data_IF_730428279419
#
_entry.id   IF_730428279419
#
_cell.length_a   1.000
_cell.length_b   1.000
_cell.length_c   1.000
_cell.angle_alpha   90.00
_cell.angle_beta   90.00
_cell.angle_gamma   90.00
#
_symmetry.space_group_name_H-M   'P 1'
#
loop_
_entity.id
_entity.type
_entity.pdbx_description
1 polymer ?
#
# COMPACT_ATOMS: atom_id res chain seq x y z
N UNK A 1 -2.86 -44.98 22.67
CA UNK A 1 -2.91 -43.86 21.16
C UNK A 1 -3.56 -43.10 21.54
N UNK A 2 -4.45 -42.57 22.54
CA UNK A 2 -5.28 -42.02 22.99
C UNK A 2 -4.65 -39.77 23.22
N UNK A 3 -2.99 -40.64 23.39
CA UNK A 3 -2.23 -38.81 23.72
C UNK A 3 -1.55 -38.18 22.37
N UNK A 4 -1.46 -39.09 21.37
CA UNK A 4 -1.24 -38.00 20.19
C UNK A 4 -2.31 -37.34 19.43
N UNK A 5 -3.69 -37.86 19.66
CA UNK A 5 -4.86 -37.40 18.97
C UNK A 5 -5.29 -35.86 19.70
N UNK A 6 -4.90 -35.78 20.91
CA UNK A 6 -5.09 -34.69 22.14
C UNK A 6 -3.74 -33.80 22.02
N UNK A 7 -2.61 -33.92 21.50
CA UNK A 7 -1.53 -33.28 20.75
C UNK A 7 -1.81 -32.85 19.48
N UNK A 8 -1.72 -33.21 18.42
CA UNK A 8 -2.19 -32.84 17.39
C UNK A 8 -3.79 -31.78 17.37
N UNK A 9 -4.84 -31.86 17.75
CA UNK A 9 -5.44 -31.00 18.36
C UNK A 9 -5.08 -29.55 18.90
N UNK A 10 -4.07 -29.80 19.76
CA UNK A 10 -3.19 -28.66 20.56
C UNK A 10 -2.43 -27.78 19.81
N UNK A 11 -1.78 -28.86 18.87
CA UNK A 11 -0.98 -28.44 17.66
C UNK A 11 -1.78 -26.87 16.68
N UNK A 12 -2.80 -27.88 16.06
CA UNK A 12 -4.10 -27.09 15.20
C UNK A 12 -4.36 -25.91 15.82
N UNK A 13 -4.70 -25.83 17.80
CA UNK A 13 -5.06 -24.75 18.04
C UNK A 13 -4.35 -23.59 17.87
N UNK A 14 -3.22 -24.13 18.24
CA UNK A 14 -1.99 -23.23 18.25
C UNK A 14 -1.78 -22.19 16.97
N UNK A 15 -1.40 -23.82 16.10
CA UNK A 15 -1.49 -22.83 14.58
C UNK A 15 -2.56 -21.66 13.96
N UNK A 16 -3.85 -22.19 14.31
CA UNK A 16 -5.11 -21.35 14.16
C UNK A 16 -4.86 -20.03 14.78
N UNK A 17 -4.89 -19.69 16.09
CA UNK A 17 -4.70 -18.60 15.83
C UNK A 17 -3.07 -18.03 15.94
N UNK A 18 -1.83 -18.55 15.50
CA UNK A 18 -0.88 -18.09 14.63
C UNK A 18 -1.37 -17.60 14.07
N UNK A 19 -2.03 -18.22 12.34
CA UNK A 19 -2.75 -17.44 11.22
C UNK A 19 -3.52 -16.59 11.64
N UNK A 20 -4.27 -16.39 12.57
CA UNK A 20 -5.47 -15.20 12.89
C UNK A 20 -4.46 -14.11 13.39
N UNK A 21 -3.51 -14.33 14.03
CA UNK A 21 -2.20 -13.32 14.36
C UNK A 21 -1.68 -12.38 13.26
N UNK A 22 -1.36 -13.73 12.08
CA UNK A 22 -0.79 -13.20 10.55
C UNK A 22 -1.98 -11.92 10.16
N UNK A 23 -3.24 -11.98 10.43
CA UNK A 23 -4.59 -11.63 9.97
C UNK A 23 -3.57 -9.79 10.03
N UNK A 24 -3.99 -8.87 8.94
CA UNK A 24 -4.08 -7.59 9.06
C UNK A 24 -5.34 -7.51 10.40
N UNK A 25 -5.36 -6.02 10.87
CA UNK A 25 -6.39 -5.83 11.98
C UNK A 25 -7.39 -5.19 11.05
N UNK A 26 -7.81 -4.70 10.07
CA UNK A 26 -8.36 -4.74 9.29
C UNK A 26 -9.37 -5.87 8.36
N UNK A 27 -8.63 -6.97 8.03
CA UNK A 27 -9.52 -8.24 8.23
C UNK A 27 -9.80 -9.00 8.75
N UNK A 28 -9.51 -8.87 9.92
CA UNK A 28 -9.72 -9.99 10.95
C UNK A 28 -11.54 -9.70 11.34
N UNK A 29 -12.15 -8.67 11.04
CA UNK A 29 -13.43 -8.77 11.18
C UNK A 29 -14.05 -9.12 10.54
N UNK A 30 -13.66 -9.77 9.51
CA UNK A 30 -14.78 -10.84 8.31
C UNK A 30 -13.92 -11.68 7.44
N UNK A 31 -12.86 -11.80 7.95
CA UNK A 31 -11.98 -13.02 7.56
C UNK A 31 -12.30 -13.86 8.76
N UNK A 32 -12.72 -15.59 8.44
CA UNK A 32 -12.63 -16.29 9.43
C UNK A 32 -11.66 -17.20 8.77
N UNK A 33 -10.85 -17.89 9.83
CA UNK A 33 -10.17 -18.94 9.70
C UNK A 33 -10.42 -20.13 10.00
N UNK A 34 -10.59 -21.37 9.98
CA UNK A 34 -11.07 -22.51 10.14
C UNK A 34 -10.33 -23.76 9.48
N UNK A 35 -10.36 -24.66 10.44
CA UNK A 35 -9.78 -25.88 10.17
C UNK A 35 -10.48 -27.04 9.46
N UNK A 36 -10.32 -26.99 7.68
CA UNK A 36 -11.39 -28.17 6.90
C UNK A 36 -11.13 -29.58 7.50
N UNK A 37 -12.36 -30.16 8.14
CA UNK A 37 -12.76 -31.71 8.25
C UNK A 37 -13.45 -32.59 7.04
N UNK A 38 -13.00 -31.67 5.73
CA UNK A 38 -13.27 -32.55 4.60
C UNK A 38 -12.55 -33.55 4.57
N UNK A 39 -13.00 -34.57 3.40
CA UNK A 39 -12.10 -35.68 3.23
C UNK A 39 -11.57 -35.29 1.93
N UNK A 40 -10.09 -35.58 1.74
CA UNK A 40 -8.89 -34.96 1.14
C UNK A 40 -9.60 -33.19 0.83
N UNK A 41 -9.23 -32.66 1.30
CA UNK A 41 -9.48 -30.88 0.84
C UNK A 41 -8.13 -30.66 0.33
N UNK A 42 -8.72 -29.46 -0.51
CA UNK A 42 -6.86 -29.43 -1.32
C UNK A 42 -6.57 -28.45 -0.02
N UNK A 43 -5.19 -27.91 -0.46
CA UNK A 43 -4.45 -27.70 1.11
C UNK A 43 -4.90 -26.00 1.82
N UNK A 44 -5.59 -24.95 0.89
CA UNK A 44 -6.41 -23.80 1.25
C UNK A 44 -7.81 -24.20 0.41
N UNK A 45 -8.90 -23.26 1.33
CA UNK A 45 -10.05 -22.93 0.35
C UNK A 45 -10.36 -21.62 1.09
N UNK A 46 -10.83 -20.66 -0.39
CA UNK A 46 -11.64 -19.74 0.34
C UNK A 46 -12.58 -19.58 0.26
N UNK A 47 -13.75 -19.64 1.01
CA UNK A 47 -15.48 -19.39 0.44
C UNK A 47 -15.90 -18.24 0.88
N UNK A 48 -16.66 -17.67 0.03
CA UNK A 48 -17.33 -16.52 0.74
C UNK A 48 -18.76 -16.73 1.25
N UNK A 49 -18.82 -16.35 2.36
CA UNK A 49 -19.98 -16.50 3.34
C UNK A 49 -21.00 -16.41 3.43
N UNK A 50 -20.70 -14.87 2.81
CA UNK A 50 -21.64 -13.51 2.93
C UNK A 50 -20.89 -12.78 2.06
N UNK A 51 -22.03 -11.29 2.07
CA UNK A 51 -21.96 -10.33 1.11
C UNK A 51 -20.41 -10.03 1.26
N UNK A 52 -19.93 -9.42 2.44
CA UNK A 52 -18.87 -9.29 3.25
C UNK A 52 -17.73 -10.13 4.23
N UNK A 53 -18.58 -11.29 4.00
CA UNK A 53 -17.51 -12.22 4.94
C UNK A 53 -16.83 -13.28 4.53
N UNK A 54 -15.50 -13.97 4.57
CA UNK A 54 -15.08 -14.61 3.47
C UNK A 54 -14.34 -15.56 4.61
N UNK A 55 -14.06 -17.23 4.49
CA UNK A 55 -13.65 -18.31 5.37
C UNK A 55 -12.33 -18.59 4.18
N UNK A 56 -11.30 -18.80 5.01
CA UNK A 56 -10.42 -19.26 5.01
C UNK A 56 -10.33 -20.97 5.56
N UNK A 57 -10.62 -22.18 5.05
CA UNK A 57 -10.14 -23.22 5.53
C UNK A 57 -8.61 -24.09 5.11
N UNK A 58 -8.49 -24.60 6.12
CA UNK A 58 -7.14 -24.80 6.41
C UNK A 58 -6.65 -26.14 6.48
N UNK A 59 -6.14 -27.31 6.13
CA UNK A 59 -5.93 -28.42 5.86
C UNK A 59 -4.61 -28.86 6.45
N UNK A 60 -4.81 -28.86 8.02
CA UNK A 60 -4.39 -28.73 8.96
C UNK A 60 -3.14 -30.16 9.12
N UNK A 61 -3.68 -31.31 8.51
CA UNK A 61 -3.24 -32.28 8.43
C UNK A 61 -1.50 -32.42 7.19
N UNK A 62 -2.27 -31.73 6.28
CA UNK A 62 -1.03 -31.63 5.08
C UNK A 62 -0.47 -30.17 5.48
N UNK A 63 -0.51 -28.90 5.94
CA UNK A 63 0.03 -27.49 6.09
C UNK A 63 1.04 -27.92 7.26
N UNK A 64 0.81 -29.15 8.13
CA UNK A 64 2.06 -29.52 8.93
C UNK A 64 3.51 -29.74 8.82
N UNK A 65 3.11 -30.39 7.28
CA UNK A 65 4.19 -31.26 6.80
C UNK A 65 5.18 -30.32 5.61
N UNK A 66 4.35 -28.95 5.68
CA UNK A 66 5.47 -27.98 5.00
C UNK A 66 6.33 -27.09 5.99
N UNK A 67 7.38 -26.58 5.48
CA UNK A 67 8.20 -25.42 6.26
C UNK A 67 7.60 -24.50 6.49
N UNK A 68 7.63 -24.23 7.65
CA UNK A 68 7.26 -22.73 8.35
C UNK A 68 6.83 -21.17 7.53
N UNK A 69 7.85 -21.35 6.37
CA UNK A 69 8.23 -20.31 5.61
C UNK A 69 7.56 -20.62 4.24
N UNK A 70 7.41 -21.59 3.81
CA UNK A 70 6.01 -22.10 2.75
C UNK A 70 4.11 -21.57 3.05
N UNK A 71 4.33 -22.13 4.38
CA UNK A 71 2.89 -22.11 5.12
C UNK A 71 2.61 -20.60 4.94
N UNK A 72 3.54 -19.26 5.77
CA UNK A 72 3.60 -18.28 5.43
C UNK A 72 3.22 -17.71 4.15
N UNK A 73 4.06 -17.63 3.54
CA UNK A 73 4.07 -17.70 1.91
C UNK A 73 2.33 -17.63 0.98
N UNK A 74 2.30 -18.82 1.49
CA UNK A 74 0.69 -19.62 0.82
C UNK A 74 -0.51 -18.53 1.66
N UNK A 75 -0.33 -18.58 2.59
CA UNK A 75 -1.22 -17.46 3.64
C UNK A 75 -1.29 -16.71 2.86
N UNK A 76 -0.23 -15.67 3.11
CA UNK A 76 0.30 -14.14 2.67
C UNK A 76 -0.86 -14.40 1.19
N UNK A 77 -0.75 -15.22 0.42
CA UNK A 77 -1.11 -15.07 -1.14
C UNK A 77 -2.87 -14.98 -0.99
N UNK A 78 -2.67 -16.32 -0.29
CA UNK A 78 -4.70 -16.16 -0.63
C UNK A 78 -5.15 -14.62 0.36
N UNK A 79 -4.38 -13.97 1.40
CA UNK A 79 -5.14 -12.89 2.11
C UNK A 79 -4.76 -11.38 1.12
N UNK A 80 -4.02 -11.88 0.04
CA UNK A 80 -3.29 -10.91 -0.64
C UNK A 80 -5.03 -11.06 -1.81
N UNK A 81 -5.07 -12.51 -2.63
CA UNK A 81 -6.43 -12.73 -3.11
C UNK A 81 -7.19 -11.83 -2.33
N UNK A 82 -7.65 -12.37 -1.53
CA UNK A 82 -8.94 -11.36 -0.69
C UNK A 82 -8.96 -9.86 -0.76
N UNK A 83 -7.84 -9.14 -0.57
CA UNK A 83 -7.72 -8.52 -0.78
C UNK A 83 -7.56 -7.78 -2.39
N UNK A 84 -7.35 -8.10 -3.45
CA UNK A 84 -7.40 -8.24 -4.57
C UNK A 84 -8.60 -7.81 -5.18
N UNK A 85 -9.70 -8.70 -4.45
CA UNK A 85 -10.85 -8.93 -4.42
C UNK A 85 -12.03 -7.92 -4.36
N UNK A 86 -11.18 -7.37 -3.15
CA UNK A 86 -11.97 -5.93 -2.56
C UNK A 86 -11.25 -4.80 -3.10
N UNK A 87 -10.91 -4.65 -4.39
CA UNK A 87 -10.42 -3.32 -4.65
C UNK A 87 -11.61 -3.31 -5.52
N UNK A 88 -12.19 -2.30 -6.00
CA UNK A 88 -13.31 -1.58 -7.05
C UNK A 88 -13.00 -2.02 -8.30
N UNK A 89 -13.51 -3.26 -8.58
CA UNK A 89 -13.82 -3.57 -10.60
C UNK A 89 -14.16 -2.53 -10.88
N UNK A 90 -15.23 -1.73 -10.44
CA UNK A 90 -16.11 -1.35 -11.35
C UNK A 90 -15.41 -0.04 -11.75
N UNK A 91 -15.74 0.61 -13.27
CA UNK A 91 -15.36 1.39 -13.56
C UNK A 91 -15.20 3.16 -13.21
N UNK A 92 -16.34 3.60 -12.52
CA UNK A 92 -16.56 4.63 -11.42
C UNK A 92 -15.85 4.52 -10.91
N UNK A 93 -15.85 3.48 -9.51
CA UNK A 93 -15.16 3.35 -8.42
C UNK A 93 -13.66 3.58 -8.61
N UNK A 94 -12.91 3.03 -9.50
CA UNK A 94 -11.69 2.92 -9.89
C UNK A 94 -11.73 4.61 -10.50
N UNK A 95 -12.43 5.30 -11.15
CA UNK A 95 -12.51 6.72 -11.55
C UNK A 95 -12.47 7.46 -10.56
N UNK A 96 -13.13 7.38 -9.93
CA UNK A 96 -13.39 7.97 -8.35
C UNK A 96 -12.02 7.76 -7.50
N UNK A 97 -11.10 6.85 -7.01
CA UNK A 97 -10.33 6.37 -6.34
C UNK A 97 -8.81 7.19 -7.40
N UNK A 98 -9.06 7.14 -8.75
CA UNK A 98 -7.72 7.74 -9.27
C UNK A 98 -8.21 9.37 -9.15
N UNK A 99 -9.34 9.72 -9.44
CA UNK A 99 -9.35 11.23 -9.15
C UNK A 99 -9.09 11.55 -7.56
N UNK A 100 -9.24 11.16 -7.34
CA UNK A 100 -9.19 11.74 -5.30
C UNK A 100 -7.44 11.45 -5.27
N UNK A 101 -6.72 10.07 -5.55
CA UNK A 101 -5.15 10.39 -5.56
C UNK A 101 -4.69 11.32 -6.88
N UNK A 102 -5.15 11.92 -7.74
CA UNK A 102 -4.43 13.34 -8.69
C UNK A 102 -4.91 14.48 -8.03
N UNK A 103 -5.81 14.11 -7.31
CA UNK A 103 -5.99 15.51 -6.73
C UNK A 103 -5.14 16.50 -5.62
N UNK A 104 -4.79 14.73 -5.03
CA UNK A 104 -3.74 14.98 -3.95
C UNK A 104 -2.56 15.17 -4.02
N UNK A 105 -2.09 14.52 -5.57
CA UNK A 105 -0.98 15.01 -6.17
C UNK A 105 -1.08 16.71 -6.75
N UNK A 106 -2.00 16.78 -7.22
CA UNK A 106 -2.18 18.64 -7.77
C UNK A 106 -2.66 19.31 -6.76
N UNK A 107 -2.83 18.95 -5.24
CA UNK A 107 -2.43 20.26 -4.45
C UNK A 107 -0.94 20.29 -3.93
N UNK A 108 -0.69 19.40 -3.76
CA UNK A 108 0.98 19.38 -3.92
C UNK A 108 1.89 20.31 -4.94
N UNK A 109 1.71 19.95 -5.97
CA UNK A 109 2.33 20.47 -7.12
C UNK A 109 1.79 22.38 -7.31
N UNK A 110 0.48 22.77 -6.82
CA UNK A 110 0.02 23.91 -6.81
C UNK A 110 0.50 24.39 -5.43
N UNK A 111 0.75 23.87 -4.67
CA UNK A 111 1.77 24.45 -2.95
C UNK A 111 2.95 24.52 -3.50
N UNK A 112 3.99 23.70 -4.00
CA UNK A 112 5.02 24.05 -4.45
C UNK A 112 5.13 24.86 -5.90
N UNK A 113 4.38 24.79 -6.73
CA UNK A 113 4.90 25.56 -7.89
C UNK A 113 4.27 27.00 -7.27
N UNK A 114 3.55 27.16 -6.84
CA UNK A 114 3.18 28.71 -6.31
C UNK A 114 4.33 29.51 -5.82
N UNK A 115 5.17 28.91 -5.28
CA UNK A 115 6.42 29.34 -4.48
C UNK A 115 7.37 29.25 -5.14
N UNK A 116 7.69 28.16 -6.45
CA UNK A 116 8.41 28.31 -7.40
C UNK A 116 8.36 29.52 -8.16
N UNK A 117 7.01 30.11 -8.92
CA UNK A 117 6.97 31.39 -9.49
C UNK A 117 7.48 32.10 -8.72
N UNK A 118 7.04 32.44 -7.09
CA UNK A 118 7.18 33.83 -6.74
C UNK A 118 9.03 33.95 -6.76
N UNK A 119 9.30 32.95 -6.43
CA UNK A 119 10.54 32.73 -6.15
C UNK A 119 11.52 33.08 -7.33
N UNK A 120 11.01 32.83 -8.73
CA UNK A 120 11.83 33.39 -9.64
C UNK A 120 10.99 34.67 -9.96
N UNK A 121 9.92 35.02 -9.57
CA UNK A 121 9.69 36.52 -9.92
C UNK A 121 10.76 37.48 -8.93
N UNK A 122 10.92 36.96 -7.96
CA UNK A 122 12.02 37.62 -6.95
C UNK A 122 13.27 37.62 -7.44
N UNK A 123 13.90 36.42 -7.91
CA UNK A 123 15.21 36.26 -8.24
C UNK A 123 15.33 37.52 -10.06
N UNK A 124 13.97 37.25 -10.73
CA UNK A 124 13.95 37.71 -12.30
C UNK A 124 14.02 39.51 -11.58
N UNK A 125 13.37 39.93 -10.80
CA UNK A 125 13.01 41.18 -10.52
C UNK A 125 14.82 41.74 -9.57
N UNK A 126 15.47 40.85 -8.88
CA UNK A 126 16.59 41.39 -8.35
C UNK A 126 17.62 41.46 -9.32
N UNK A 127 17.35 40.48 -10.14
CA UNK A 127 18.67 40.60 -11.66
C UNK A 127 18.70 41.46 -11.92
N UNK A 128 17.02 41.59 -12.59
CA UNK A 128 17.32 42.82 -13.45
C UNK A 128 17.95 44.19 -12.97
N UNK A 129 17.13 44.73 -12.03
CA UNK A 129 18.16 45.33 -10.83
C UNK A 129 19.32 45.34 -10.87
N UNK A 130 20.41 44.41 -10.82
CA UNK A 130 21.25 44.40 -10.59
C UNK A 130 21.97 44.72 -11.80
N UNK A 131 21.42 44.07 -13.11
CA UNK A 131 22.02 44.30 -14.35
C UNK A 131 21.94 45.95 -14.76
N UNK A 132 20.76 46.77 -14.09
CA UNK A 132 20.46 47.90 -14.73
C UNK A 132 21.92 48.93 -13.79
N UNK A 133 22.15 48.65 -12.27
CA UNK A 133 23.24 48.99 -12.04
C UNK A 133 24.54 49.00 -12.64
N UNK A 134 24.82 47.55 -12.87
CA UNK A 134 26.02 47.07 -13.48
C UNK A 134 26.04 47.58 -14.56
N UNK A 135 25.17 48.10 -16.05
CA UNK A 135 25.00 48.56 -17.22
C UNK A 135 25.22 50.21 -16.70
N UNK A 136 24.47 50.93 -15.59
CA UNK A 136 24.92 52.29 -15.59
C UNK A 136 26.27 52.65 -14.85
N UNK A 137 27.06 52.08 -14.73
CA UNK A 137 28.56 51.71 -13.98
C UNK A 137 29.47 51.72 -15.42
N UNK A 138 29.22 50.82 -16.12
CA UNK A 138 29.98 50.94 -17.73
C UNK A 138 29.05 52.33 -18.07
N UNK A 139 28.60 52.26 -18.51
CA UNK A 139 27.71 53.60 -20.00
C UNK A 139 28.70 55.13 -19.03
N UNK A 140 28.71 55.14 -17.45
CA UNK A 140 29.42 56.14 -16.90
C UNK A 140 30.90 56.19 -17.02
N UNK A 141 31.39 55.03 -17.07
CA UNK A 141 32.78 54.63 -17.13
C UNK A 141 33.40 54.77 -18.95
N UNK A 142 32.31 54.37 -19.34
CA UNK A 142 32.53 54.81 -20.89
C UNK A 142 32.64 56.28 -21.44
N UNK A 143 31.53 56.97 -20.92
CA UNK A 143 31.33 58.23 -21.02
C UNK A 143 32.61 58.77 -20.46
N UNK A 144 33.47 58.99 -19.68
CA UNK A 144 34.59 59.34 -18.60
C UNK A 144 36.28 58.66 -19.53
N UNK A 145 36.16 57.76 -20.45
CA UNK A 145 36.92 57.54 -21.21
C UNK A 145 36.99 58.35 -22.58
N UNK A 146 35.92 58.65 -22.91
CA UNK A 146 35.49 59.19 -24.32
C UNK A 146 35.90 60.73 -24.24
N UNK A 147 36.21 61.26 -23.18
CA UNK A 147 36.54 62.47 -22.94
C UNK A 147 37.93 62.69 -22.48
#
# INVERSE_FOLDING_TARGET
MTSYATSSARAEMSELRRLKGLLPPELQSWVMVEGTTEINPPLIRCEEIGKDEVEIQVDLGKWENLAIDQRNLIFWHEVARIQNDTIPREGWEMAALAIGLGGAVGELWVQDGLLLLLALALCGISGYRLWQKNNGERTIKEAIEAH
#
